data_IF_308273212048
#
_entry.id   IF_308273212048
#
_cell.length_a   1.000
_cell.length_b   1.000
_cell.length_c   1.000
_cell.angle_alpha   90.00
_cell.angle_beta   90.00
_cell.angle_gamma   90.00
#
_symmetry.space_group_name_H-M   'P 1'
#
loop_
_entity.id
_entity.type
_entity.pdbx_description
1 polymer ?
#
# COMPACT_ATOMS: atom_id res chain seq x y z
N UNK A 1 -25.06 -26.60 9.01
CA UNK A 1 -25.74 -26.31 7.45
C UNK A 1 -25.71 -24.53 7.20
N UNK A 2 -25.17 -24.27 6.80
CA UNK A 2 -24.13 -24.51 5.40
C UNK A 2 -23.37 -23.21 5.36
N UNK A 3 -21.77 -22.84 5.26
CA UNK A 3 -20.64 -22.17 5.33
C UNK A 3 -20.62 -22.04 3.65
N UNK A 4 -21.26 -21.07 2.91
CA UNK A 4 -21.10 -21.15 1.55
C UNK A 4 -19.44 -20.26 1.39
N UNK A 5 -19.16 -21.38 0.23
CA UNK A 5 -17.72 -20.69 -0.36
C UNK A 5 -18.62 -20.51 -1.66
N UNK A 6 -18.14 -19.20 -0.82
CA UNK A 6 -17.67 -18.01 -1.86
C UNK A 6 -16.46 -17.52 -2.61
N UNK A 7 -15.82 -18.39 -3.57
CA UNK A 7 -14.79 -17.90 -4.62
C UNK A 7 -14.84 -16.91 -5.01
N UNK A 8 -14.33 -15.53 -4.17
CA UNK A 8 -13.58 -14.27 -4.60
C UNK A 8 -12.96 -14.17 -5.04
N UNK A 9 -11.81 -13.95 -6.32
CA UNK A 9 -11.07 -14.44 -7.28
C UNK A 9 -10.10 -14.07 -6.06
N UNK A 10 -9.10 -15.52 -5.86
CA UNK A 10 -7.87 -15.38 -5.07
C UNK A 10 -6.87 -14.38 -6.17
N UNK A 11 -7.06 -13.84 -6.81
CA UNK A 11 -6.13 -12.63 -7.15
C UNK A 11 -6.43 -11.62 -6.69
N UNK A 12 -7.00 -10.91 -6.39
CA UNK A 12 -7.52 -9.98 -5.51
C UNK A 12 -7.48 -9.67 -4.12
N UNK A 13 -6.73 -10.83 -3.46
CA UNK A 13 -5.74 -11.06 -2.22
C UNK A 13 -4.22 -10.94 -2.41
N UNK A 14 -4.27 -11.97 -3.65
CA UNK A 14 -2.67 -11.53 -4.07
C UNK A 14 -1.99 -10.67 -4.19
N UNK A 15 -2.52 -9.66 -4.81
CA UNK A 15 -2.38 -8.18 -5.37
C UNK A 15 -2.44 -7.20 -4.12
N UNK A 16 -2.63 -8.12 -2.73
CA UNK A 16 -2.50 -7.19 -1.49
C UNK A 16 -1.29 -7.79 -0.65
N UNK A 17 -0.65 -9.22 -1.02
CA UNK A 17 0.45 -10.03 0.05
C UNK A 17 2.14 -10.06 -0.60
N UNK A 18 2.06 -9.26 -2.07
CA UNK A 18 3.35 -8.80 -2.61
C UNK A 18 3.79 -7.29 -2.65
N UNK A 19 2.95 -6.15 -1.98
CA UNK A 19 2.96 -5.03 -2.36
C UNK A 19 2.91 -4.55 -3.39
N UNK A 20 2.53 -3.51 -3.78
CA UNK A 20 2.27 -2.66 -5.47
C UNK A 20 3.54 -2.82 -5.46
N UNK A 21 3.90 -3.08 -7.07
CA UNK A 21 4.97 -2.82 -7.76
C UNK A 21 4.89 -1.87 -8.72
N UNK A 22 5.73 -0.71 -8.64
CA UNK A 22 5.84 0.12 -9.56
C UNK A 22 7.34 0.33 -10.19
N UNK A 23 7.06 0.46 -11.06
CA UNK A 23 7.72 0.51 -12.43
C UNK A 23 8.49 2.29 -12.47
N UNK A 24 10.33 1.69 -12.29
CA UNK A 24 10.62 3.28 -11.74
C UNK A 24 11.09 3.51 -13.58
N UNK A 25 11.94 2.30 -14.24
CA UNK A 25 12.47 2.38 -15.45
C UNK A 25 12.96 1.44 -15.85
N UNK A 26 13.64 1.50 -17.28
CA UNK A 26 14.53 0.72 -17.53
C UNK A 26 16.10 1.31 -17.96
N UNK A 27 16.90 0.36 -17.98
CA UNK A 27 18.13 0.66 -18.65
C UNK A 27 19.38 -0.96 -19.11
N UNK A 28 20.23 -0.54 -20.24
CA UNK A 28 20.53 -1.57 -20.80
C UNK A 28 21.48 -2.58 -19.88
N UNK A 29 21.31 -3.80 -19.94
CA UNK A 29 22.29 -4.46 -19.25
C UNK A 29 23.16 -4.87 -20.00
N UNK A 30 24.25 -6.06 -19.80
CA UNK A 30 25.35 -6.75 -20.67
C UNK A 30 24.25 -7.51 -21.80
N UNK A 31 23.46 -7.98 -21.48
CA UNK A 31 22.92 -9.44 -21.75
C UNK A 31 21.16 -8.97 -21.98
N UNK A 32 21.03 -8.13 -21.03
CA UNK A 32 19.43 -8.27 -21.16
C UNK A 32 19.06 -6.82 -20.63
N UNK A 33 17.71 -6.28 -20.50
CA UNK A 33 17.45 -4.96 -19.97
C UNK A 33 17.37 -5.25 -18.64
N UNK A 34 17.71 -3.91 -18.01
CA UNK A 34 17.98 -4.31 -16.40
C UNK A 34 16.73 -3.06 -15.91
N UNK A 35 15.38 -4.04 -15.33
CA UNK A 35 14.18 -3.27 -15.23
C UNK A 35 14.57 -2.24 -13.81
N UNK A 36 14.21 -1.29 -13.19
CA UNK A 36 14.69 -0.70 -11.77
C UNK A 36 13.38 -0.39 -11.35
N UNK A 37 12.80 -1.02 -10.31
CA UNK A 37 11.18 -0.78 -9.99
C UNK A 37 11.50 -0.77 -8.32
N UNK A 38 10.21 -0.41 -8.06
CA UNK A 38 9.76 -0.59 -6.35
C UNK A 38 9.02 -1.60 -6.23
N UNK A 39 9.10 -3.04 -4.83
CA UNK A 39 8.33 -3.58 -4.11
C UNK A 39 8.37 -3.15 -2.84
N UNK A 40 6.92 -2.43 -2.40
CA UNK A 40 6.98 -2.02 -1.13
C UNK A 40 7.40 -0.69 -1.60
N UNK A 41 8.41 -0.68 -0.66
CA UNK A 41 9.77 0.15 -0.25
C UNK A 41 11.08 0.01 -1.15
N UNK A 42 11.58 -0.99 -1.01
CA UNK A 42 12.36 -1.70 -1.96
C UNK A 42 12.69 -1.34 -3.17
N UNK A 43 14.27 -0.77 -3.54
CA UNK A 43 14.18 -0.54 -4.93
C UNK A 43 15.03 -1.71 -5.28
N UNK A 44 14.24 -2.54 -6.19
CA UNK A 44 15.04 -3.58 -6.68
C UNK A 44 15.68 -3.60 -8.24
N UNK A 45 16.31 -4.51 -8.49
CA UNK A 45 16.82 -4.21 -10.17
C UNK A 45 16.77 -5.71 -10.41
N UNK A 46 16.06 -5.75 -11.55
CA UNK A 46 15.95 -7.41 -12.30
C UNK A 46 16.57 -7.44 -14.23
N UNK A 47 16.96 -8.71 -14.29
CA UNK A 47 16.95 -8.54 -15.74
C UNK A 47 15.35 -8.43 -16.36
N UNK A 48 15.08 -8.04 -17.92
CA UNK A 48 13.66 -8.18 -18.04
C UNK A 48 13.28 -9.07 -18.26
N UNK A 49 14.06 -10.33 -18.46
CA UNK A 49 13.52 -11.78 -18.02
C UNK A 49 12.99 -12.40 -17.11
N UNK A 50 13.86 -11.75 -16.30
CA UNK A 50 13.49 -12.61 -14.70
C UNK A 50 12.20 -10.87 -13.75
N UNK A 51 12.33 -10.14 -14.55
CA UNK A 51 11.05 -9.17 -14.00
C UNK A 51 9.77 -10.20 -14.55
N UNK A 52 9.88 -10.26 -15.88
CA UNK A 52 8.78 -10.83 -16.59
C UNK A 52 8.20 -11.99 -15.74
N UNK A 53 8.94 -12.93 -15.42
CA UNK A 53 8.31 -14.06 -14.55
C UNK A 53 7.53 -13.54 -13.30
N UNK A 54 7.69 -12.23 -12.88
CA UNK A 54 6.93 -11.99 -11.76
C UNK A 54 5.36 -11.99 -11.75
N UNK A 55 5.19 -11.90 -13.47
CA UNK A 55 3.70 -11.90 -13.83
C UNK A 55 2.83 -10.75 -13.92
N UNK A 56 1.54 -11.24 -13.60
CA UNK A 56 0.60 -9.98 -14.03
C UNK A 56 0.89 -8.15 -13.03
N UNK A 57 1.55 -8.58 -12.11
CA UNK A 57 1.59 -7.29 -11.38
C UNK A 57 2.97 -6.55 -12.18
N UNK A 58 3.37 -7.38 -12.70
CA UNK A 58 4.56 -6.53 -13.75
C UNK A 58 3.88 -6.20 -14.40
N UNK A 59 3.55 -7.17 -14.99
CA UNK A 59 2.82 -6.40 -16.50
C UNK A 59 1.97 -4.98 -16.34
N UNK A 60 1.05 -4.88 -14.95
CA UNK A 60 0.24 -3.67 -14.69
C UNK A 60 1.51 -2.60 -14.49
N UNK A 61 2.03 -3.02 -13.75
CA UNK A 61 3.42 -1.95 -13.60
C UNK A 61 3.88 -1.14 -14.77
N UNK A 62 4.52 -2.10 -15.54
CA UNK A 62 4.78 -1.55 -16.86
C UNK A 62 3.77 -0.67 -17.49
N UNK A 63 2.50 -1.30 -17.81
CA UNK A 63 2.20 -0.48 -18.38
C UNK A 63 1.11 1.21 -17.82
N UNK A 64 1.44 0.92 -16.51
CA UNK A 64 0.92 2.19 -15.60
C UNK A 64 2.07 3.41 -15.94
N UNK A 65 3.08 2.72 -16.14
CA UNK A 65 4.48 3.76 -16.32
C UNK A 65 4.64 4.27 -17.63
N UNK A 66 3.24 3.62 -18.50
CA UNK A 66 3.35 4.10 -20.34
C UNK A 66 4.28 3.41 -21.27
N UNK A 67 4.58 2.58 -20.75
CA UNK A 67 5.30 1.13 -21.23
C UNK A 67 4.70 0.19 -22.23
N UNK A 68 4.79 0.12 -23.48
CA UNK A 68 3.97 -1.45 -23.80
C UNK A 68 5.39 -2.90 -23.69
N UNK A 69 4.65 -4.02 -23.22
CA UNK A 69 5.19 -4.89 -23.01
C UNK A 69 5.69 -5.77 -24.52
N UNK A 70 5.10 -5.27 -25.39
CA UNK A 70 6.10 -5.33 -26.72
C UNK A 70 7.18 -4.60 -27.01
N UNK A 71 7.39 -3.20 -26.56
CA UNK A 71 8.38 -2.82 -26.87
C UNK A 71 9.81 -3.02 -26.17
N UNK A 72 9.32 -3.36 -24.63
CA UNK A 72 10.08 -3.93 -23.96
C UNK A 72 10.95 -5.22 -24.34
N UNK A 73 10.08 -6.18 -24.62
CA UNK A 73 10.68 -7.28 -25.29
C UNK A 73 11.44 -6.85 -26.86
N UNK A 74 10.89 -6.09 -27.57
CA UNK A 74 11.72 -5.37 -28.96
C UNK A 74 12.93 -5.16 -28.56
N UNK A 75 13.02 -4.21 -27.24
CA UNK A 75 14.35 -3.92 -26.94
C UNK A 75 15.38 -4.47 -26.36
N UNK A 76 14.47 -5.52 -25.61
CA UNK A 76 15.15 -7.05 -24.98
C UNK A 76 16.34 -8.19 -26.08
N UNK A 77 15.59 -7.89 -26.95
CA UNK A 77 15.89 -9.09 -28.04
C UNK A 77 16.88 -8.39 -29.03
N UNK A 78 16.83 -6.63 -29.29
CA UNK A 78 17.76 -6.70 -29.92
C UNK A 78 19.17 -6.06 -29.04
N UNK A 79 18.98 -6.16 -27.54
CA UNK A 79 20.35 -6.55 -26.83
C UNK A 79 20.71 -7.88 -27.02
N UNK A 80 20.31 -8.78 -27.09
CA UNK A 80 20.86 -10.13 -27.03
C UNK A 80 21.06 -10.37 -28.25
N UNK A 81 20.38 -9.92 -29.57
CA UNK A 81 20.99 -10.00 -31.21
C UNK A 81 22.46 -9.03 -31.12
N UNK A 82 23.11 -7.78 -30.24
CA UNK A 82 24.25 -7.11 -30.53
C UNK A 82 23.56 -5.90 -31.66
N UNK A 83 21.99 -5.62 -31.30
CA UNK A 83 21.90 -4.78 -32.78
C UNK A 83 20.87 -3.61 -31.61
N UNK A 84 21.31 -3.36 -30.54
CA UNK A 84 20.58 -2.60 -29.56
C UNK A 84 21.29 -1.22 -29.81
N UNK A 85 20.50 -0.13 -30.22
CA UNK A 85 21.37 1.66 -29.94
C UNK A 85 21.05 2.18 -29.07
N UNK A 86 21.37 3.08 -28.19
CA UNK A 86 21.00 3.60 -27.15
C UNK A 86 19.84 5.00 -27.72
N UNK A 87 19.71 5.54 -28.92
CA UNK A 87 18.52 6.25 -29.41
C UNK A 87 17.22 5.26 -29.44
N UNK A 88 17.58 4.17 -29.43
CA UNK A 88 16.32 3.44 -29.46
C UNK A 88 15.53 3.48 -28.22
N UNK A 89 16.07 3.12 -27.23
CA UNK A 89 15.83 3.36 -25.43
C UNK A 89 15.76 4.55 -24.90
N UNK A 90 16.37 5.30 -26.03
CA UNK A 90 15.68 7.51 -25.64
C UNK A 90 14.17 7.63 -26.21
N UNK A 91 14.13 7.12 -27.25
CA UNK A 91 12.83 7.34 -27.93
C UNK A 91 11.27 6.87 -27.43
N UNK A 92 11.86 5.32 -26.51
CA UNK A 92 11.34 4.62 -26.15
C UNK A 92 10.36 5.21 -24.65
N UNK A 93 11.65 5.87 -24.10
CA UNK A 93 11.43 6.45 -22.92
C UNK A 93 10.26 7.92 -23.25
N UNK A 94 10.44 8.41 -23.98
CA UNK A 94 9.94 9.47 -24.93
C UNK A 94 8.35 9.11 -24.86
N UNK A 95 8.11 8.03 -25.84
CA UNK A 95 6.99 7.29 -26.23
C UNK A 95 6.24 7.12 -24.61
N UNK A 96 6.99 6.44 -23.63
CA UNK A 96 6.37 5.69 -22.42
C UNK A 96 5.86 7.18 -21.80
N UNK A 97 6.71 8.30 -21.74
CA UNK A 97 6.56 9.95 -21.02
C UNK A 97 5.14 10.18 -21.89
N UNK A 98 5.14 10.56 -22.96
CA UNK A 98 3.80 10.90 -23.37
C UNK A 98 2.65 9.99 -23.17
N UNK A 99 3.01 8.53 -23.43
CA UNK A 99 1.74 7.89 -22.95
C UNK A 99 1.33 7.79 -21.66
N UNK A 100 2.39 7.74 -20.68
CA UNK A 100 1.70 8.30 -19.62
C UNK A 100 0.73 9.95 -18.97
N UNK A 101 1.59 10.18 -19.58
CA UNK A 101 0.77 11.98 -19.91
C UNK A 101 -0.66 11.41 -20.55
N UNK A 102 -0.78 10.74 -21.52
CA UNK A 102 -2.17 10.35 -22.14
C UNK A 102 -2.70 9.89 -20.92
N UNK A 103 -2.28 8.98 -20.34
CA UNK A 103 -3.22 7.83 -19.62
C UNK A 103 -3.57 8.55 -18.31
N UNK A 104 -2.72 9.74 -17.66
CA UNK A 104 -2.67 10.32 -16.68
C UNK A 104 -3.95 11.53 -17.21
N UNK A 105 -3.93 12.32 -18.49
CA UNK A 105 -4.72 13.12 -18.41
C UNK A 105 -6.71 12.61 -19.07
N UNK A 106 -6.16 11.22 -19.22
CA UNK A 106 -7.64 10.45 -19.46
C UNK A 106 -8.11 10.01 -18.08
N UNK A 107 -6.94 9.64 -16.80
CA UNK A 107 -7.30 9.18 -15.94
C UNK A 107 -7.73 10.69 -15.30
N UNK A 108 -7.18 12.07 -15.17
CA UNK A 108 -7.56 13.54 -14.53
C UNK A 108 -9.19 13.85 -14.79
N UNK A 109 -10.18 12.66 -15.73
CA UNK A 109 -11.80 12.82 -15.32
C UNK A 109 -12.41 11.93 -14.50
N UNK A 110 -11.49 10.84 -13.61
CA UNK A 110 -11.97 10.25 -13.02
C UNK A 110 -11.59 8.84 -11.84
N UNK A 111 -10.17 9.67 -11.52
CA UNK A 111 -9.65 8.71 -9.88
C UNK A 111 -9.67 9.04 -8.81
N UNK A 112 -9.97 10.30 -8.44
CA UNK A 112 -10.41 10.85 -7.34
C UNK A 112 -11.83 11.14 -7.08
N UNK A 113 -12.87 10.58 -8.06
CA UNK A 113 -14.03 10.60 -7.61
C UNK A 113 -14.47 8.93 -7.37
N UNK A 114 -13.71 7.92 -7.78
CA UNK A 114 -13.73 6.57 -7.20
C UNK A 114 -13.17 6.02 -5.90
N UNK A 115 -12.00 6.88 -5.83
CA UNK A 115 -11.29 6.63 -4.66
C UNK A 115 -12.01 7.42 -3.43
N UNK A 116 -12.43 8.63 -3.53
CA UNK A 116 -13.45 9.50 -3.24
C UNK A 116 -15.03 8.92 -2.57
N UNK A 117 -15.58 7.96 -3.27
CA UNK A 117 -16.60 7.63 -3.20
C UNK A 117 -16.63 6.14 -2.60
N UNK A 118 -15.38 5.48 -2.72
CA UNK A 118 -14.77 4.16 -1.98
C UNK A 118 -14.53 4.65 -0.14
N UNK A 119 -14.15 6.00 -0.67
CA UNK A 119 -13.68 6.17 1.27
C UNK A 119 -15.07 6.85 1.88
N UNK A 120 -16.34 7.62 1.02
CA UNK A 120 -17.29 8.07 1.51
C UNK A 120 -18.48 6.90 1.83
N UNK A 121 -18.14 5.72 0.74
CA UNK A 121 -19.02 4.52 0.75
C UNK A 121 -18.30 3.73 2.11
N UNK A 122 -17.56 3.20 2.72
CA UNK A 122 -16.59 2.98 3.70
C UNK A 122 -16.86 3.43 4.66
N UNK A 123 -16.72 4.86 5.37
CA UNK A 123 -17.52 6.02 6.20
C UNK A 123 -18.63 5.60 6.49
N UNK A 124 -19.57 5.25 5.45
CA UNK A 124 -20.88 5.23 5.32
C UNK A 124 -21.48 4.30 6.31
N UNK A 125 -20.40 2.64 5.73
CA UNK A 125 -20.38 1.15 6.15
C UNK A 125 -20.11 1.24 8.13
N UNK A 126 -18.84 1.99 8.17
CA UNK A 126 -18.36 2.02 9.36
C UNK A 126 -19.69 2.59 10.42
N UNK A 127 -20.14 4.17 10.05
CA UNK A 127 -21.18 4.70 10.46
C UNK A 127 -22.29 3.84 10.71
N UNK A 128 -22.31 2.57 9.63
CA UNK A 128 -24.29 2.19 9.95
C UNK A 128 -23.47 0.77 10.66
N UNK A 129 -22.33 0.52 10.40
CA UNK A 129 -21.73 -0.73 11.65
C UNK A 129 -21.84 -0.51 13.07
N UNK A 130 -21.60 -0.99 13.71
CA UNK A 130 -21.39 -1.72 15.29
C UNK A 130 -20.21 -1.03 15.55
N UNK A 131 -19.40 -0.54 14.71
CA UNK A 131 -17.53 -0.30 14.76
C UNK A 131 -17.31 1.09 15.31
N UNK A 132 -17.67 0.91 16.76
CA UNK A 132 -17.03 2.54 17.62
C UNK A 132 -15.73 2.86 17.66
N UNK A 133 -15.20 1.57 18.10
CA UNK A 133 -14.02 1.93 18.48
C UNK A 133 -12.51 0.62 17.85
N UNK A 134 -11.22 0.97 17.54
CA UNK A 134 -10.37 0.41 16.74
C UNK A 134 -8.96 0.23 18.02
N UNK A 135 -8.73 -0.66 17.55
CA UNK A 135 -7.50 -1.33 18.12
C UNK A 135 -6.19 -0.98 17.09
N UNK A 136 -5.70 0.72 16.97
CA UNK A 136 -4.37 0.88 16.74
C UNK A 136 -3.61 0.09 15.75
N UNK A 137 -2.97 -1.11 16.75
CA UNK A 137 -2.17 -2.10 16.53
C UNK A 137 -2.64 -2.87 15.19
N UNK A 138 -3.97 -3.36 15.40
CA UNK A 138 -3.88 -5.03 14.69
C UNK A 138 -5.24 -4.30 13.69
N UNK A 139 -6.12 -3.43 13.80
CA UNK A 139 -7.15 -2.33 13.02
C UNK A 139 -8.41 -3.13 13.28
N UNK A 140 -8.27 -4.08 14.23
CA UNK A 140 -9.97 -4.64 14.90
C UNK A 140 -10.73 -3.74 15.24
N UNK A 141 -11.94 -3.75 14.73
CA UNK A 141 -13.35 -3.28 15.17
C UNK A 141 -14.05 -3.34 16.14
N UNK A 142 -14.16 -2.84 17.27
CA UNK A 142 -14.99 -3.29 18.17
C UNK A 142 -16.18 -2.50 18.78
N UNK A 143 -17.42 -2.75 19.29
CA UNK A 143 -18.67 -1.58 19.67
C UNK A 143 -18.30 -1.05 20.57
N UNK A 144 -17.66 -1.67 21.80
CA UNK A 144 -17.82 -0.94 23.09
C UNK A 144 -16.29 -0.63 23.59
N UNK A 145 -15.82 0.25 24.38
CA UNK A 145 -14.95 0.53 25.12
C UNK A 145 -14.25 -0.19 25.95
N UNK A 146 -15.07 -1.16 26.36
CA UNK A 146 -14.71 -2.47 27.64
C UNK A 146 -14.42 -3.72 27.08
N UNK A 147 -15.22 -4.27 25.72
CA UNK A 147 -14.88 -5.29 24.96
C UNK A 147 -13.12 -4.47 24.12
N UNK A 148 -12.87 -3.46 23.74
CA UNK A 148 -11.94 -3.17 22.94
C UNK A 148 -10.70 -3.33 24.45
N UNK A 149 -11.05 -2.76 25.56
CA UNK A 149 -10.23 -3.05 26.83
C UNK A 149 -9.64 -4.35 27.25
N UNK A 150 -10.67 -5.48 27.41
CA UNK A 150 -10.19 -7.14 27.34
C UNK A 150 -9.78 -7.39 26.03
N UNK A 151 -9.73 -6.94 25.08
CA UNK A 151 -8.51 -7.11 23.58
C UNK A 151 -7.44 -6.77 23.84
N UNK A 152 -7.18 -5.81 24.67
CA UNK A 152 -5.53 -5.45 25.01
C UNK A 152 -5.42 -6.34 25.70
N UNK A 153 -5.87 -6.43 26.88
CA UNK A 153 -5.79 -7.61 27.96
C UNK A 153 -4.99 -8.92 27.69
N UNK A 154 -6.07 -9.46 26.34
CA UNK A 154 -5.91 -11.05 26.22
C UNK A 154 -4.62 -11.25 25.01
N UNK A 155 -4.03 -10.03 24.72
CA UNK A 155 -3.29 -10.11 23.58
C UNK A 155 -2.23 -10.01 24.27
N UNK A 156 -0.98 -10.80 23.56
CA UNK A 156 0.28 -11.04 24.91
C UNK A 156 1.57 -9.93 24.00
N UNK A 157 1.25 -9.54 23.37
CA UNK A 157 2.53 -8.68 22.56
C UNK A 157 2.57 -7.68 23.50
N UNK A 158 3.46 -6.71 23.33
CA UNK A 158 4.25 -5.28 24.55
C UNK A 158 3.17 -4.50 23.88
N UNK A 159 2.83 -4.01 22.83
CA UNK A 159 2.04 -3.15 22.06
C UNK A 159 0.90 -3.10 22.42
N UNK A 160 -0.12 -4.17 22.64
CA UNK A 160 -1.76 -4.39 23.35
C UNK A 160 -1.36 -4.30 24.53
N UNK A 161 -0.65 -4.92 25.49
CA UNK A 161 -0.37 -4.87 27.20
C UNK A 161 0.00 -3.35 27.10
N UNK A 162 0.78 -2.62 26.60
CA UNK A 162 0.54 -1.06 26.30
C UNK A 162 -0.58 -0.31 25.65
N UNK A 163 -1.19 -0.62 25.38
CA UNK A 163 -2.28 0.16 25.09
C UNK A 163 -3.42 0.14 26.17
N UNK A 164 -3.02 -0.93 27.02
CA UNK A 164 -4.09 -1.38 27.86
C UNK A 164 -3.76 -0.07 29.26
N UNK A 165 -2.89 0.24 29.17
CA UNK A 165 -2.43 0.92 30.59
C UNK A 165 -2.90 2.27 30.64
N UNK A 166 -3.88 2.95 29.74
CA UNK A 166 -4.31 4.42 29.37
C UNK A 166 -4.67 4.84 30.47
N UNK A 167 -5.01 4.51 31.41
CA UNK A 167 -5.74 4.96 33.22
C UNK A 167 -4.82 4.20 33.67
N UNK A 168 -3.91 3.97 34.00
CA UNK A 168 -3.00 3.47 34.75
C UNK A 168 -1.79 3.88 34.85
N UNK A 169 -1.09 3.99 33.42
CA UNK A 169 0.53 4.78 33.36
C UNK A 169 0.04 4.97 31.63
N UNK A 170 -0.03 6.60 31.69
CA UNK A 170 -0.11 7.07 30.46
C UNK A 170 1.13 7.09 29.97
N UNK A 171 2.31 7.18 30.94
CA UNK A 171 3.83 7.25 29.79
C UNK A 171 3.55 6.39 28.68
N UNK A 172 3.31 4.81 29.62
CA UNK A 172 3.43 3.34 28.62
C UNK A 172 2.72 3.30 27.68
N UNK A 173 1.41 3.81 28.37
CA UNK A 173 0.46 3.53 26.89
C UNK A 173 0.41 4.44 25.83
N UNK A 174 0.95 5.75 25.92
CA UNK A 174 1.74 7.22 24.91
C UNK A 174 2.80 6.70 24.00
N UNK A 175 3.72 5.50 24.54
CA UNK A 175 4.54 5.44 23.58
C UNK A 175 4.09 4.31 22.91
N UNK A 176 3.45 3.14 23.25
CA UNK A 176 3.01 2.32 22.79
C UNK A 176 1.50 2.65 21.95
N UNK A 177 1.18 3.45 22.07
CA UNK A 177 -0.17 4.04 21.20
C UNK A 177 0.61 4.20 19.76
N UNK A 178 1.84 5.42 20.42
CA UNK A 178 2.53 6.07 19.45
C UNK A 178 3.06 5.12 18.24
N UNK A 179 3.61 3.80 18.86
CA UNK A 179 3.93 2.74 17.89
C UNK A 179 2.96 2.41 17.10
N UNK A 180 2.23 1.99 17.69
CA UNK A 180 0.80 1.57 16.67
C UNK A 180 0.16 2.16 15.83
N UNK A 181 0.42 3.54 16.28
CA UNK A 181 -0.37 4.15 14.66
C UNK A 181 0.33 4.54 13.77
N UNK A 182 1.93 4.18 14.35
CA UNK A 182 3.61 4.40 13.67
C UNK A 182 3.74 6.10 13.38
N UNK A 183 3.71 6.85 14.33
CA UNK A 183 2.91 7.97 13.74
C UNK A 183 3.27 8.86 15.10
N UNK A 184 4.05 10.37 15.26
CA UNK A 184 3.96 10.92 16.30
C UNK A 184 2.91 11.89 16.63
N UNK A 185 2.57 11.71 17.77
CA UNK A 185 0.81 12.61 18.38
C UNK A 185 1.26 13.02 19.51
N UNK A 186 0.95 14.36 19.55
CA UNK A 186 1.42 15.19 20.91
C UNK A 186 0.00 14.74 21.74
N UNK A 187 0.62 14.35 23.34
CA UNK A 187 -0.09 13.67 24.66
C UNK A 187 -1.32 14.96 24.97
N UNK A 188 -1.44 15.88 24.38
CA UNK A 188 -2.53 16.99 24.51
C UNK A 188 -3.93 16.40 23.62
N UNK A 189 -3.79 15.56 22.79
CA UNK A 189 -4.75 14.91 21.83
C UNK A 189 -5.24 13.91 22.21
N UNK A 190 -4.51 13.07 23.10
CA UNK A 190 -4.66 11.44 23.53
C UNK A 190 -5.13 11.24 24.96
N UNK A 191 -5.51 12.91 25.73
CA UNK A 191 -5.61 12.78 26.95
C UNK A 191 -6.90 12.18 27.66
N UNK A 192 -7.99 12.32 27.00
CA UNK A 192 -9.28 12.43 27.55
C UNK A 192 -9.86 10.50 27.19
N UNK A 193 -10.80 10.33 27.74
CA UNK A 193 -11.48 9.25 27.11
C UNK A 193 -11.01 8.28 26.26
N UNK A 194 -12.04 6.91 25.49
CA UNK A 194 -11.78 6.11 24.60
C UNK A 194 -11.29 6.89 23.43
N UNK A 195 -11.87 8.29 22.91
CA UNK A 195 -11.82 8.80 22.16
C UNK A 195 -10.86 9.05 21.00
N UNK A 196 -9.58 8.71 21.44
CA UNK A 196 -8.47 8.91 20.34
C UNK A 196 -8.23 6.93 19.73
N UNK A 197 -9.66 6.03 20.28
CA UNK A 197 -9.40 4.40 19.83
C UNK A 197 -10.88 4.61 19.03
N UNK A 198 -11.43 6.26 18.22
CA UNK A 198 -12.60 6.26 17.68
C UNK A 198 -12.05 6.09 16.08
N UNK A 199 -12.49 4.68 15.06
CA UNK A 199 -12.37 5.26 14.19
C UNK A 199 -11.72 6.04 12.62
N UNK A 200 -12.25 7.41 13.01
CA UNK A 200 -12.20 8.36 12.58
C UNK A 200 -10.46 8.94 13.25
N UNK A 201 -10.67 8.94 14.60
CA UNK A 201 -9.05 9.56 15.14
C UNK A 201 -7.85 8.71 15.03
N UNK A 202 -8.12 7.31 15.10
CA UNK A 202 -7.01 6.58 14.46
C UNK A 202 -6.79 6.51 12.89
N UNK A 203 -8.14 6.58 11.99
CA UNK A 203 -7.64 7.10 10.59
C UNK A 203 -7.05 7.94 10.20
N UNK A 204 -7.40 8.93 11.22
CA UNK A 204 -6.44 10.51 10.10
C UNK A 204 -5.42 10.26 10.94
N UNK A 205 -4.54 9.67 11.70
CA UNK A 205 -3.58 9.90 12.82
C UNK A 205 -2.72 8.61 12.28
N UNK A 206 -3.18 7.52 11.73
CA UNK A 206 -2.80 6.66 11.42
C UNK A 206 -1.48 7.03 10.10
N UNK A 207 -0.15 6.82 10.52
CA UNK A 207 0.64 6.34 9.23
C UNK A 207 1.04 5.55 8.76
N UNK A 208 1.08 4.94 7.73
CA UNK A 208 1.58 3.98 6.92
C UNK A 208 3.14 4.04 7.23
N UNK A 209 4.34 3.21 7.54
CA UNK A 209 5.81 3.23 7.61
C UNK A 209 6.15 4.04 6.02
N UNK A 210 5.21 4.10 4.75
CA UNK A 210 5.88 5.02 4.02
C UNK A 210 5.95 6.05 4.20
N UNK A 211 5.06 7.09 5.06
CA UNK A 211 5.41 8.25 5.51
C UNK A 211 5.91 8.76 5.92
N UNK A 212 7.83 8.59 6.42
CA UNK A 212 8.56 8.58 7.56
C UNK A 212 9.84 8.79 7.07
N UNK A 213 9.82 9.81 5.87
CA UNK A 213 11.31 9.89 5.64
C UNK A 213 11.89 11.67 5.74
N UNK A 214 12.92 11.61 6.38
CA UNK A 214 13.38 12.77 6.99
C UNK A 214 14.80 11.90 6.35
#
# INVERSE_FOLDING_TARGET
>A
MGCFANIIPLWKYITKFLGPIIFIGVERGPDDLVVTFLRGLFRDRLPWSDFKAIGQPAILAVARAGWTFEELNTLADLIREGRFVEEMLDRARETARNNRIWIHSRNSSEPTSHLQTQLDTFKEIIEKSRINYICPQCLKGFPRPDVLRQHFQSEKDDIHQGLAMKDTDFGTFYVNYQIAIKAFLPASLLRYGPDCFKPNFVVEHYKDDSEAGW
#
